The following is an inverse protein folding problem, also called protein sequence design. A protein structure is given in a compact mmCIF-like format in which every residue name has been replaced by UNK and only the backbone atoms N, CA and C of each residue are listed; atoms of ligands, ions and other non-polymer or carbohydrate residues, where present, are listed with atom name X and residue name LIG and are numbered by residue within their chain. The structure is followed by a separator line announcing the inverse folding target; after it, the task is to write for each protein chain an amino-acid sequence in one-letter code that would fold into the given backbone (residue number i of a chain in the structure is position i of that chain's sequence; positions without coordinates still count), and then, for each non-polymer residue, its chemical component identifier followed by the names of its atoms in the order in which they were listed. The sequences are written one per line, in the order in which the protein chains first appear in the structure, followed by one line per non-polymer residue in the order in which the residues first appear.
data_IF_558603941944
#
_entry.id   IF_558603941944
#
_cell.length_a   1.000
_cell.length_b   1.000
_cell.length_c   1.000
_cell.angle_alpha   90.00
_cell.angle_beta   90.00
_cell.angle_gamma   90.00
#
_symmetry.space_group_name_H-M   'P 1'
#
loop_
_entity.id
_entity.type
_entity.pdbx_description
1 polymer ?
#
# COMPACT_ATOMS: atom_id res chain seq x y z
N UNK A 1 -32.32 -7.16 9.28
CA UNK A 1 -31.22 -7.11 9.97
C UNK A 1 -29.83 -7.19 9.24
N UNK A 2 -29.20 -6.33 9.50
CA UNK A 2 -27.93 -6.16 9.39
C UNK A 2 -26.94 -7.19 10.10
N UNK A 3 -26.44 -8.13 9.28
CA UNK A 3 -25.56 -8.90 10.04
C UNK A 3 -24.34 -8.27 10.81
N UNK A 4 -23.66 -8.04 11.78
CA UNK A 4 -22.97 -7.22 12.11
C UNK A 4 -21.59 -8.31 12.17
N UNK A 5 -19.95 -7.79 11.76
CA UNK A 5 -19.08 -8.37 11.32
C UNK A 5 -18.19 -8.40 12.49
N UNK A 6 -17.71 -9.53 13.09
CA UNK A 6 -16.31 -8.90 14.08
C UNK A 6 -15.03 -8.92 13.27
N UNK A 7 -13.97 -8.33 13.73
CA UNK A 7 -12.96 -8.17 13.33
C UNK A 7 -11.88 -8.78 12.97
N UNK A 8 -12.17 -10.20 13.64
CA UNK A 8 -11.84 -11.32 13.32
C UNK A 8 -12.41 -11.85 12.04
N UNK A 9 -12.91 -11.41 11.40
CA UNK A 9 -13.93 -12.69 10.65
C UNK A 9 -13.60 -11.29 9.70
N UNK A 10 -12.93 -10.54 9.12
CA UNK A 10 -12.49 -9.70 8.15
C UNK A 10 -11.01 -10.26 7.71
N UNK A 11 -11.57 -9.86 6.15
CA UNK A 11 -10.42 -10.87 5.24
C UNK A 11 -10.02 -10.00 4.16
N UNK A 12 -9.10 -10.05 3.50
CA UNK A 12 -8.55 -9.21 2.48
C UNK A 12 -9.42 -9.38 1.12
N UNK A 13 -9.96 -8.28 0.31
CA UNK A 13 -11.28 -8.24 -0.61
C UNK A 13 -12.48 -8.62 -0.04
N UNK A 14 -12.86 -8.63 1.48
CA UNK A 14 -14.30 -8.28 1.63
C UNK A 14 -14.95 -7.04 1.53
N UNK A 15 -16.18 -7.33 1.43
CA UNK A 15 -17.24 -6.27 1.14
C UNK A 15 -18.10 -5.79 1.94
N UNK A 16 -18.36 -4.45 1.52
CA UNK A 16 -20.13 -4.51 2.48
C UNK A 16 -20.12 -4.92 4.20
N UNK A 17 -18.93 -5.22 4.41
CA UNK A 17 -18.87 -4.92 5.97
C UNK A 17 -19.41 -3.79 6.84
N UNK A 18 -20.39 -4.12 7.93
CA UNK A 18 -20.92 -3.67 8.72
C UNK A 18 -19.92 -3.73 10.29
N UNK A 19 -19.18 -3.10 10.58
CA UNK A 19 -18.22 -3.56 12.14
C UNK A 19 -18.36 -2.41 13.04
N UNK A 20 -19.04 -2.72 14.11
CA UNK A 20 -18.48 -1.86 15.29
C UNK A 20 -17.42 -1.67 16.15
N UNK A 21 -16.37 -1.12 16.35
CA UNK A 21 -15.48 -0.79 17.22
C UNK A 21 -15.58 0.28 17.75
N UNK A 22 -14.32 0.31 18.93
CA UNK A 22 -13.58 1.18 19.60
C UNK A 22 -12.41 1.88 18.92
N UNK A 23 -12.33 3.22 19.08
CA UNK A 23 -10.63 3.44 18.59
C UNK A 23 -9.76 3.77 19.75
N UNK A 24 -8.84 3.06 19.75
CA UNK A 24 -7.38 2.77 20.26
C UNK A 24 -6.40 4.07 20.41
N UNK A 25 -5.92 4.18 19.25
CA UNK A 25 -5.31 5.31 18.50
C UNK A 25 -5.50 5.57 17.45
N UNK A 26 -5.11 6.77 17.48
CA UNK A 26 -5.42 8.18 15.96
C UNK A 26 -4.09 7.93 15.50
N UNK A 27 -3.50 7.91 14.38
CA UNK A 27 -2.15 8.01 13.93
C UNK A 27 -2.20 9.59 13.40
N UNK A 28 -0.81 9.11 12.46
CA UNK A 28 -0.35 10.99 11.90
C UNK A 28 -1.26 11.02 10.48
N UNK A 29 -1.56 12.75 10.07
CA UNK A 29 -2.00 12.87 9.12
C UNK A 29 -1.56 12.95 8.64
N UNK A 30 -1.22 12.05 7.32
CA UNK A 30 -0.77 12.50 5.94
C UNK A 30 -1.51 12.71 4.69
N UNK A 31 -1.03 13.78 3.64
CA UNK A 31 -1.16 14.10 2.29
C UNK A 31 -1.04 13.25 1.37
N UNK A 32 -1.53 12.86 0.71
CA UNK A 32 -1.85 12.31 -1.00
C UNK A 32 -1.57 13.57 -1.84
N UNK A 33 -0.67 12.89 -3.28
CA UNK A 33 -0.84 13.88 -3.96
C UNK A 33 -1.50 14.89 -4.25
N UNK A 34 -2.92 14.16 -4.23
CA UNK A 34 -3.94 14.91 -4.78
C UNK A 34 -4.44 16.02 -3.69
N UNK A 35 -3.95 15.69 -2.66
CA UNK A 35 -4.16 16.89 -1.68
C UNK A 35 -5.11 16.80 -0.49
N UNK A 36 -5.54 15.25 -0.83
CA UNK A 36 -6.56 14.09 0.51
C UNK A 36 -5.60 14.32 1.23
N UNK A 37 -6.24 14.18 2.96
CA UNK A 37 -5.70 13.83 3.96
C UNK A 37 -5.98 12.56 4.05
N UNK A 38 -5.22 11.52 5.07
CA UNK A 38 -5.38 10.30 5.36
C UNK A 38 -5.01 9.87 6.60
N UNK A 39 -5.49 9.43 7.61
CA UNK A 39 -4.92 9.09 8.60
C UNK A 39 -5.05 7.70 9.18
N UNK A 40 -4.54 6.80 9.30
CA UNK A 40 -4.49 5.76 9.88
C UNK A 40 -4.70 5.42 11.51
N UNK A 41 -5.69 4.96 12.20
CA UNK A 41 -6.39 4.51 13.12
C UNK A 41 -6.40 3.03 14.09
N UNK A 42 -5.96 2.89 14.87
CA UNK A 42 -5.60 1.29 15.16
C UNK A 42 -7.58 1.40 16.21
N UNK A 43 -8.08 -0.02 15.53
CA UNK A 43 -9.35 0.29 16.25
C UNK A 43 -9.84 -1.25 16.64
N UNK A 44 -10.45 -1.97 17.39
CA UNK A 44 -10.57 -3.12 18.23
C UNK A 44 -12.52 -3.17 18.41
N UNK A 45 -12.40 -4.78 18.31
CA UNK A 45 -13.58 -4.75 19.33
C UNK A 45 -13.42 -6.10 20.26
N UNK A 46 -14.11 -7.05 20.68
CA UNK A 46 -13.97 -8.04 21.58
C UNK A 46 -12.75 -9.37 21.05
N UNK A 47 -12.97 -9.06 19.59
CA UNK A 47 -11.98 -10.17 18.64
C UNK A 47 -10.81 -9.95 18.47
N UNK A 48 -10.42 -8.98 18.06
CA UNK A 48 -8.75 -8.46 18.22
C UNK A 48 -8.61 -6.59 17.55
N UNK A 49 -8.07 -6.52 17.31
CA UNK A 49 -7.45 -4.89 16.45
C UNK A 49 -7.09 -5.09 14.90
N UNK A 50 -7.55 -4.25 14.63
CA UNK A 50 -7.05 -3.65 13.08
C UNK A 50 -7.32 -2.08 12.79
N UNK A 51 -6.45 -2.22 11.79
CA UNK A 51 -6.09 -0.40 11.12
C UNK A 51 -7.01 -0.39 10.22
N UNK A 52 -7.64 0.95 10.39
CA UNK A 52 -8.60 1.50 9.77
C UNK A 52 -7.70 3.07 8.95
N UNK A 53 -8.16 2.78 7.21
CA UNK A 53 -7.87 4.14 7.20
C UNK A 53 -8.76 5.27 6.84
N UNK A 54 -8.81 6.64 7.32
CA UNK A 54 -9.74 7.07 7.09
C UNK A 54 -9.79 8.47 6.42
N UNK A 55 -10.65 9.08 5.22
CA UNK A 55 -10.19 9.93 4.72
C UNK A 55 -10.84 11.35 5.10
N UNK A 56 -10.09 12.75 4.96
CA UNK A 56 -10.57 13.94 4.64
C UNK A 56 -11.15 14.38 5.96
N UNK A 57 -12.26 15.09 6.28
CA UNK A 57 -12.25 15.82 7.45
C UNK A 57 -12.95 14.82 8.41
N UNK A 58 -13.50 13.69 7.97
CA UNK A 58 -13.88 12.50 8.86
C UNK A 58 -12.91 11.86 9.50
N UNK A 59 -11.73 12.16 9.31
CA UNK A 59 -10.57 11.39 9.67
C UNK A 59 -10.01 12.44 10.73
N UNK A 60 -10.47 13.51 10.40
CA UNK A 60 -9.78 14.54 11.68
C UNK A 60 -11.14 14.86 12.95
N UNK A 61 -12.06 14.85 12.70
CA UNK A 61 -13.01 14.22 13.47
C UNK A 61 -12.89 12.95 14.83
N UNK A 62 -12.44 12.03 14.36
CA UNK A 62 -11.96 11.11 15.11
C UNK A 62 -10.84 10.94 16.07
N UNK A 63 -11.71 10.56 17.47
CA UNK A 63 -10.89 10.58 18.81
C UNK A 63 -10.28 9.27 19.42
N UNK A 64 -9.44 9.14 19.87
CA UNK A 64 -9.31 8.13 20.84
C UNK A 64 -10.62 7.24 21.99
N UNK A 65 -10.79 6.27 22.14
CA UNK A 65 -12.32 5.67 23.07
C UNK A 65 -13.52 6.37 22.38
N UNK A 66 -13.30 6.55 20.91
CA UNK A 66 -14.51 6.74 19.86
C UNK A 66 -15.21 5.44 19.79
N UNK A 67 -16.58 4.94 20.15
CA UNK A 67 -17.47 4.23 19.11
C UNK A 67 -17.31 3.74 18.21
N UNK A 68 -17.92 3.78 17.39
CA UNK A 68 -18.10 3.82 15.66
C UNK A 68 -18.64 2.84 14.85
N UNK A 69 -19.57 3.25 14.15
CA UNK A 69 -19.88 1.97 12.77
C UNK A 69 -20.08 1.95 12.11
N UNK A 70 -18.89 1.36 11.40
CA UNK A 70 -18.77 1.57 9.63
C UNK A 70 -19.70 0.64 9.52
N UNK A 71 -20.54 1.64 8.01
CA UNK A 71 -21.52 0.17 7.67
C UNK A 71 -20.81 0.57 5.66
N UNK A 72 -21.26 -0.41 5.05
CA UNK A 72 -20.45 -1.24 3.52
C UNK A 72 -18.84 -0.65 3.81
N UNK A 73 -18.60 -1.18 4.61
CA UNK A 73 -16.89 -1.07 4.73
C UNK A 73 -16.45 -1.86 3.80
N UNK A 74 -14.96 -1.73 3.45
CA UNK A 74 -14.25 -3.24 2.61
C UNK A 74 -12.98 -3.30 3.40
N UNK A 75 -12.16 -4.40 3.42
CA UNK A 75 -10.97 -4.82 3.71
C UNK A 75 -10.25 -5.43 2.50
N UNK A 76 -8.57 -4.29 2.24
CA UNK A 76 -7.81 -4.51 1.12
C UNK A 76 -6.97 -4.68 2.38
N UNK A 77 -5.59 -5.31 1.47
CA UNK A 77 -4.10 -4.77 1.92
C UNK A 77 -3.16 -3.68 1.44
N UNK A 78 -2.95 -3.04 2.42
CA UNK A 78 -1.75 -1.99 2.22
C UNK A 78 -0.36 -2.17 2.65
N UNK A 79 0.67 -2.25 2.06
CA UNK A 79 1.83 -1.99 2.68
C UNK A 79 2.18 -3.83 3.31
N UNK A 80 1.59 -4.95 3.31
CA UNK A 80 1.23 -5.58 3.53
C UNK A 80 0.55 -5.79 4.56
N UNK A 81 -0.49 -5.20 5.26
CA UNK A 81 -1.16 -4.99 6.73
C UNK A 81 -2.51 -4.90 5.74
N UNK A 82 -3.24 -5.42 6.23
CA UNK A 82 -5.19 -5.98 6.52
C UNK A 82 -5.41 -4.63 6.81
N UNK A 83 -5.95 -3.71 5.70
CA UNK A 83 -6.80 -2.21 6.60
C UNK A 83 -8.28 -2.10 6.10
N UNK A 84 -9.14 -1.48 6.67
CA UNK A 84 -10.26 -1.31 6.65
C UNK A 84 -10.46 0.07 6.22
N UNK A 85 -11.76 -0.02 5.12
CA UNK A 85 -11.79 1.24 4.54
C UNK A 85 -13.37 1.56 4.06
N UNK A 86 -13.98 3.12 4.40
CA UNK A 86 -14.83 3.28 4.36
C UNK A 86 -15.20 3.24 2.67
N UNK A 87 -16.40 1.69 2.35
CA UNK A 87 -17.00 1.46 0.87
C UNK A 87 -17.65 2.86 0.65
N UNK A 88 -18.00 2.55 -1.29
CA UNK A 88 -18.67 3.45 -1.89
C UNK A 88 -20.14 3.32 -1.19
N UNK A 89 -20.68 5.13 -0.54
CA UNK A 89 -21.99 5.34 0.13
C UNK A 89 -21.71 4.07 1.58
N UNK A 90 -20.88 3.98 1.94
CA UNK A 90 -20.53 3.64 2.97
C UNK A 90 -20.74 4.73 3.83
N UNK A 91 -20.77 4.68 5.55
CA UNK A 91 -19.97 5.94 6.38
C UNK A 91 -19.23 5.29 7.88
N UNK A 92 -19.08 6.08 7.89
CA UNK A 92 -18.62 6.45 9.45
C UNK A 92 -19.26 7.02 10.74
N UNK A 93 -20.29 6.13 11.88
CA UNK A 93 -20.96 6.90 12.52
C UNK A 93 -20.69 6.28 14.40
N UNK A 94 -20.25 7.67 14.92
CA UNK A 94 -20.30 7.62 15.85
C UNK A 94 -21.32 7.39 16.58
N UNK A 95 -21.65 6.47 17.71
CA UNK A 95 -22.61 5.80 18.71
C UNK A 95 -21.96 6.18 19.80
N UNK A 96 -21.03 5.99 19.92
CA UNK A 96 -20.73 5.82 21.76
C UNK A 96 -19.19 6.47 21.79
N UNK A 97 -18.91 5.90 23.16
CA UNK A 97 -17.72 6.40 23.42
C UNK A 97 -17.02 5.82 24.88
N UNK A 98 -15.73 5.25 24.91
CA UNK A 98 -15.41 4.77 26.21
C UNK A 98 -15.65 3.06 26.65
N UNK A 99 -17.10 2.79 26.80
CA UNK A 99 -17.40 1.83 27.58
C UNK A 99 -17.49 0.58 26.60
N UNK A 100 -16.66 0.52 25.28
CA UNK A 100 -16.77 -1.11 24.90
C UNK A 100 -15.62 -2.04 25.10
N UNK A 101 -16.30 -2.99 25.46
CA UNK A 101 -15.28 -4.08 25.92
C UNK A 101 -14.49 -4.36 24.49
N UNK A 102 -13.20 -4.61 24.67
CA UNK A 102 -12.18 -5.12 23.58
C UNK A 102 -10.85 -5.58 23.91
N UNK A 103 -10.55 -6.26 22.67
CA UNK A 103 -9.13 -6.74 22.60
C UNK A 103 -8.02 -5.92 21.07
N UNK A 104 -6.84 -5.98 21.83
CA UNK A 104 -6.26 -5.56 20.98
C UNK A 104 -5.57 -6.56 20.54
N UNK A 105 -5.62 -8.09 20.94
CA UNK A 105 -4.73 -8.93 20.32
C UNK A 105 -5.65 -10.56 20.16
N UNK A 106 -5.46 -10.81 18.58
CA UNK A 106 -4.52 -11.02 17.69
C UNK A 106 -5.14 -9.39 16.98
N UNK A 107 -3.43 -8.55 16.92
CA UNK A 107 -3.79 -7.42 15.68
C UNK A 107 -3.79 -8.10 14.18
N UNK A 108 -5.06 -8.47 13.57
CA UNK A 108 -4.69 -8.15 12.43
C UNK A 108 -4.39 -7.82 11.32
N UNK A 109 -4.04 -6.41 11.13
CA UNK A 109 -3.40 -5.69 10.12
C UNK A 109 -1.26 -5.77 10.37
N UNK A 110 -0.99 -6.65 11.59
CA UNK A 110 0.40 -6.92 11.80
C UNK A 110 0.68 -7.77 9.58
N UNK A 111 2.39 -7.00 9.41
CA UNK A 111 2.87 -7.36 8.19
C UNK A 111 2.62 -8.99 7.81
N UNK A 112 1.90 -9.40 7.06
CA UNK A 112 1.71 -11.00 7.16
C UNK A 112 2.26 -11.45 5.61
N UNK A 113 3.34 -12.03 5.63
CA UNK A 113 4.43 -12.77 4.40
C UNK A 113 3.32 -13.26 3.38
N UNK A 114 1.84 -13.86 3.91
CA UNK A 114 0.90 -14.32 2.72
C UNK A 114 0.50 -13.19 1.52
N UNK A 115 0.16 -12.41 2.75
CA UNK A 115 -0.64 -11.11 2.15
C UNK A 115 0.17 -10.46 1.19
N UNK A 116 1.50 -9.98 1.25
CA UNK A 116 2.36 -10.03 0.36
C UNK A 116 2.70 -10.54 -1.20
N UNK A 117 2.58 -11.91 -0.89
CA UNK A 117 2.40 -12.90 -2.23
C UNK A 117 1.00 -13.01 -2.89
N UNK A 118 0.08 -12.65 -2.26
CA UNK A 118 -1.23 -12.68 -2.96
C UNK A 118 -1.61 -11.66 -3.94
N UNK A 119 -0.51 -10.27 -3.20
CA UNK A 119 -0.45 -8.68 -3.63
C UNK A 119 0.15 -9.18 -5.66
N UNK A 120 0.66 -9.68 -5.37
CA UNK A 120 2.43 -9.97 -6.48
C UNK A 120 1.56 -10.92 -7.53
N UNK A 121 0.24 -12.10 -7.93
CA UNK A 121 -0.14 -12.42 -8.41
C UNK A 121 -1.52 -12.25 -9.15
N UNK A 122 -2.01 -11.09 -7.93
CA UNK A 122 -3.14 -10.45 -9.11
C UNK A 122 -2.91 -9.21 -10.06
N UNK A 123 -1.45 -9.00 -10.22
CA UNK A 123 -0.57 -7.99 -10.80
C UNK A 123 -0.72 -8.40 -12.57
N UNK A 124 -1.37 -9.95 -12.60
CA UNK A 124 -0.71 -10.64 -14.17
C UNK A 124 -1.86 -11.21 -14.29
N UNK A 125 -2.67 -11.08 -14.05
CA UNK A 125 -4.24 -11.23 -15.09
C UNK A 125 -4.86 -11.10 -16.06
N UNK A 126 -4.41 -10.02 -16.07
CA UNK A 126 -5.37 -9.42 -17.64
C UNK A 126 -4.59 -9.91 -18.98
N UNK A 127 -5.25 -11.44 -18.78
CA UNK A 127 -4.80 -11.90 -20.12
C UNK A 127 -5.90 -13.39 -19.92
N UNK A 128 -6.43 -13.07 -20.85
CA UNK A 128 -7.49 -14.28 -21.60
C UNK A 128 -8.65 -14.37 -20.71
N UNK A 129 -9.52 -13.62 -21.84
CA UNK A 129 -11.07 -13.81 -22.03
C UNK A 129 -11.91 -13.78 -22.81
N UNK A 130 -12.13 -14.45 -24.56
CA UNK A 130 -12.84 -14.63 -25.13
C UNK A 130 -12.74 -15.45 -26.51
N UNK A 131 -13.43 -16.43 -26.50
CA UNK A 131 -13.87 -17.33 -26.76
C UNK A 131 -15.44 -17.64 -27.67
N UNK A 132 -15.75 -18.20 -28.52
CA UNK A 132 -16.98 -18.08 -29.04
C UNK A 132 -18.09 -17.06 -29.55
N UNK A 133 -18.39 -17.11 -30.97
CA UNK A 133 -18.88 -18.41 -31.75
C UNK A 133 -19.11 -17.98 -33.16
N UNK A 134 -18.74 -19.15 -34.10
CA UNK A 134 -19.41 -19.03 -35.48
C UNK A 134 -19.06 -18.53 -37.07
N UNK A 135 -18.72 -19.12 -37.35
CA UNK A 135 -19.43 -18.82 -39.23
C UNK A 135 -18.31 -19.28 -40.19
N UNK A 136 -18.69 -20.61 -40.80
CA UNK A 136 -19.05 -21.68 -42.06
C UNK A 136 -18.26 -21.30 -43.11
N UNK A 137 -17.99 -22.28 -44.09
CA UNK A 137 -16.71 -22.62 -44.67
C UNK A 137 -16.63 -22.54 -46.33
N UNK A 138 -14.84 -23.04 -46.52
CA UNK A 138 -14.34 -23.19 -47.92
C UNK A 138 -13.28 -23.34 -48.20
N UNK A 139 -12.19 -24.46 -48.57
CA UNK A 139 -12.27 -25.02 -49.84
C UNK A 139 -11.07 -25.21 -50.26
N UNK A 140 -11.04 -26.49 -50.66
CA UNK A 140 -10.05 -26.51 -51.70
C UNK A 140 -8.48 -27.37 -51.39
N UNK A 141 -7.98 -29.02 -51.77
CA UNK A 141 -6.87 -29.13 -51.86
C UNK A 141 -5.68 -29.39 -51.55
N UNK A 142 -5.39 -30.93 -51.10
CA UNK A 142 -4.30 -31.33 -51.67
C UNK A 142 -3.01 -31.40 -51.97
N UNK A 143 -1.95 -32.09 -51.87
CA UNK A 143 -1.19 -33.09 -51.09
C UNK A 143 0.28 -32.97 -50.95
N UNK A 144 1.30 -33.70 -50.48
CA UNK A 144 2.71 -33.95 -50.36
C UNK A 144 3.40 -32.96 -49.87
N UNK A 145 4.91 -33.38 -48.76
CA UNK A 145 5.23 -35.06 -48.94
C UNK A 145 6.25 -34.89 -47.79
N UNK A 146 6.71 -36.30 -47.74
CA UNK A 146 7.57 -36.44 -46.55
C UNK A 146 8.60 -36.22 -46.21
N UNK A 147 9.47 -35.73 -45.29
CA UNK A 147 11.14 -35.55 -45.54
C UNK A 147 11.44 -35.73 -43.68
N UNK A 148 12.20 -36.89 -43.34
CA UNK A 148 12.97 -36.98 -42.59
C UNK A 148 14.62 -36.94 -42.49
N UNK A 149 14.89 -37.03 -41.38
CA UNK A 149 17.12 -36.52 -41.47
C UNK A 149 17.46 -35.38 -40.98
N UNK A 150 18.79 -35.27 -40.90
CA UNK A 150 19.55 -35.44 -39.74
C UNK A 150 20.62 -34.28 -39.64
N UNK A 151 21.20 -34.71 -38.63
CA UNK A 151 22.85 -34.27 -38.25
C UNK A 151 23.64 -33.18 -38.90
N UNK A 152 24.24 -32.44 -38.54
CA UNK A 152 25.67 -31.68 -38.55
C UNK A 152 26.84 -30.92 -37.84
N UNK A 153 27.80 -31.63 -37.18
CA UNK A 153 28.21 -30.82 -36.46
C UNK A 153 29.13 -30.31 -37.08
N UNK A 154 29.95 -29.17 -36.70
CA UNK A 154 31.61 -28.68 -36.71
C UNK A 154 31.79 -27.26 -36.70
N UNK A 155 32.02 -26.46 -35.99
CA UNK A 155 33.23 -25.75 -35.26
C UNK A 155 34.20 -24.23 -36.35
N UNK A 156 34.20 -23.89 -36.14
CA UNK A 156 35.73 -23.83 -35.50
C UNK A 156 36.34 -21.90 -34.90
N UNK A 157 36.81 -21.81 -34.01
CA UNK A 157 37.88 -20.20 -33.92
C UNK A 157 37.71 -18.64 -34.27
N UNK A 158 38.10 -17.72 -33.48
CA UNK A 158 39.34 -18.02 -32.70
C UNK A 158 39.13 -16.47 -32.28
N UNK A 159 39.94 -15.79 -30.86
CA UNK A 159 40.28 -14.76 -30.78
C UNK A 159 39.57 -13.62 -30.45
N UNK A 160 39.90 -12.99 -29.60
CA UNK A 160 40.33 -11.92 -28.93
C UNK A 160 41.84 -11.00 -29.27
N UNK A 161 42.56 -10.08 -28.75
CA UNK A 161 41.71 -8.96 -28.64
C UNK A 161 42.29 -7.32 -28.62
N UNK A 162 41.32 -6.08 -28.00
CA UNK A 162 42.70 -5.59 -27.61
C UNK A 162 42.33 -3.84 -28.42
N UNK A 163 41.94 -2.65 -27.71
CA UNK A 163 42.03 -1.54 -28.37
C UNK A 163 41.02 -0.20 -27.58
N UNK A 164 42.15 1.13 -27.77
CA UNK A 164 41.54 1.87 -26.46
C UNK A 164 40.83 3.00 -27.62
N UNK A 165 40.04 3.62 -26.91
CA UNK A 165 39.85 5.69 -27.13
C UNK A 165 38.22 5.67 -26.42
N UNK A 166 37.89 6.87 -26.09
CA UNK A 166 38.48 8.17 -24.91
C UNK A 166 37.74 8.98 -24.55
N UNK A 167 37.35 9.69 -24.01
CA UNK A 167 36.88 10.23 -23.46
C UNK A 167 35.41 10.34 -22.36
N UNK A 168 34.88 10.92 -21.34
CA UNK A 168 35.91 11.78 -20.54
C UNK A 168 34.55 12.69 -19.60
N UNK A 169 34.42 12.12 -19.03
CA UNK A 169 33.43 13.33 -17.49
C UNK A 169 33.51 12.84 -16.12
N UNK A 170 34.74 13.80 -15.91
CA UNK A 170 35.34 13.96 -14.17
C UNK A 170 34.29 13.61 -13.06
N UNK A 171 34.91 12.96 -12.10
CA UNK A 171 34.32 12.99 -10.76
C UNK A 171 35.42 13.89 -9.71
N UNK A 172 35.11 14.56 -9.09
CA UNK A 172 35.04 15.23 -7.62
C UNK A 172 36.84 15.15 -6.83
N UNK A 173 37.69 16.29 -6.51
CA UNK A 173 38.21 16.39 -5.35
C UNK A 173 38.17 17.55 -4.38
N UNK A 174 38.12 17.82 -3.82
CA UNK A 174 38.53 18.32 -2.07
C UNK A 174 39.78 19.23 -2.12
N UNK A 175 40.79 19.61 -1.10
CA UNK A 175 40.44 20.56 -0.63
C UNK A 175 40.96 22.05 -0.31
N UNK A 176 40.85 22.91 0.39
CA UNK A 176 41.61 24.05 1.32
C UNK A 176 41.20 25.38 1.42
N UNK A 177 42.11 26.30 2.49
CA UNK A 177 40.94 27.30 2.79
C UNK A 177 41.25 28.75 2.61
N UNK A 178 40.10 29.71 3.24
CA UNK A 178 39.86 31.16 2.85
C UNK A 178 39.30 32.02 3.98
N UNK A 179 40.21 32.97 4.40
CA UNK A 179 39.86 33.97 5.49
C UNK A 179 38.75 34.95 5.11
N UNK A 180 37.88 35.25 6.44
CA UNK A 180 37.01 36.72 6.50
C UNK A 180 35.75 36.49 6.80
N UNK A 181 35.42 36.87 7.91
CA UNK A 181 35.45 37.62 8.93
C UNK A 181 33.96 38.84 9.12
N UNK A 182 33.18 38.59 9.81
CA UNK A 182 32.13 39.65 10.04
C UNK A 182 31.39 39.16 11.70
N UNK A 183 31.78 39.90 12.68
CA UNK A 183 30.61 39.72 13.61
C UNK A 183 29.81 40.31 13.54
N UNK A 184 28.51 39.62 14.39
CA UNK A 184 27.39 40.28 14.34
C UNK A 184 26.52 40.04 15.68
N UNK A 185 26.54 40.92 17.02
CA UNK A 185 25.61 40.63 17.91
C UNK A 185 24.57 39.82 18.36
N UNK A 186 24.10 39.11 18.85
CA UNK A 186 23.03 38.30 19.87
C UNK A 186 22.53 39.65 20.86
N UNK A 187 21.75 40.25 20.53
CA UNK A 187 21.02 41.02 21.77
C UNK A 187 20.22 40.30 23.33
N UNK A 188 20.66 39.99 23.86
CA UNK A 188 19.62 40.36 25.40
C UNK A 188 18.24 39.91 25.72
N UNK A 189 18.36 38.45 25.65
CA UNK A 189 16.77 37.78 26.81
C UNK A 189 16.57 38.84 28.40
N UNK A 190 15.33 39.51 28.43
CA UNK A 190 15.09 39.99 29.41
C UNK A 190 14.57 38.79 29.99
N UNK A 191 14.72 38.33 31.05
CA UNK A 191 14.15 37.42 32.32
C UNK A 191 12.69 38.33 33.07
N UNK A 192 11.81 37.82 32.76
CA UNK A 192 10.68 38.63 33.74
C UNK A 192 10.21 37.87 34.34
N UNK A 193 9.99 37.22 35.67
CA UNK A 193 9.47 36.31 36.61
C UNK A 193 8.56 37.60 37.35
N UNK A 194 6.71 37.20 37.47
CA UNK A 194 6.43 38.54 38.41
C UNK A 194 5.76 37.07 39.29
N UNK A 195 5.52 37.23 40.60
CA UNK A 195 4.77 36.46 41.46
C UNK A 195 4.44 37.25 42.31
N UNK A 196 2.98 36.96 42.08
CA UNK A 196 2.37 37.24 43.52
C UNK A 196 0.74 36.36 43.77
#
# INVERSE_FOLDING_TARGET
MSTETHVKDIKPGLKNLNVIFIVLETGRVTKTKDGHEVRTCKVADKTGSISISVWDEVGGLIQAGDIIRLTKGYASVFKGCLTLYTGRGGELQKIGEFCMVYSEVPNFSEPNPEYLAQMNKTGLNDQSNTNSSAGAPAGNDTPNGNGVNSQGSGNSTNAQPGGRASSGNGNRSTPSPGVGGSSVSNGKETRRTVKR
#
